data_IF_990762908315
#
_entry.id   IF_990762908315
#
_cell.length_a   1.000
_cell.length_b   1.000
_cell.length_c   1.000
_cell.angle_alpha   90.00
_cell.angle_beta   90.00
_cell.angle_gamma   90.00
#
_symmetry.space_group_name_H-M   'P 1'
#
loop_
_entity.id
_entity.type
_entity.pdbx_description
1 polymer ?
#
# COMPACT_ATOMS: atom_id res chain seq x y z
N UNK A 1 -29.82 3.34 70.79
CA UNK A 1 -29.85 2.74 72.22
C UNK A 1 -28.44 2.37 71.99
N UNK A 2 -27.76 3.08 72.97
CA UNK A 2 -26.44 2.92 73.24
C UNK A 2 -25.79 0.94 73.86
N UNK A 3 -24.76 0.56 73.00
CA UNK A 3 -24.35 0.04 74.69
C UNK A 3 -22.40 -0.03 74.43
N UNK A 4 -21.74 1.17 74.97
CA UNK A 4 -20.51 1.01 75.11
C UNK A 4 -20.07 -1.15 75.63
N UNK A 5 -18.78 -1.41 75.78
CA UNK A 5 -17.88 -1.55 76.90
C UNK A 5 -16.89 -2.53 75.77
N UNK A 6 -15.21 -1.99 76.47
CA UNK A 6 -14.96 -1.31 77.68
C UNK A 6 -13.52 -2.51 77.27
N UNK A 7 -12.26 -1.91 76.88
CA UNK A 7 -10.79 -2.08 77.64
C UNK A 7 -10.84 -3.43 78.36
N UNK A 8 -9.84 -4.35 78.26
CA UNK A 8 -9.04 -4.61 79.13
C UNK A 8 -7.26 -4.93 78.78
N UNK A 9 -6.43 -4.10 79.11
CA UNK A 9 -5.08 -4.41 79.59
C UNK A 9 -4.76 -6.07 80.19
N UNK A 10 -3.28 -6.21 79.44
CA UNK A 10 -2.44 -7.48 80.19
C UNK A 10 -0.78 -7.08 79.62
N UNK A 11 -0.34 -6.16 80.29
CA UNK A 11 1.47 -6.13 79.82
C UNK A 11 1.54 -7.54 80.27
N UNK A 12 2.94 -8.28 79.63
CA UNK A 12 4.00 -8.76 80.24
C UNK A 12 4.58 -9.75 79.71
N UNK A 13 6.60 -9.30 79.52
CA UNK A 13 7.48 -10.09 79.38
C UNK A 13 8.29 -9.94 77.88
N UNK A 14 9.16 -9.00 78.63
CA UNK A 14 10.67 -8.57 77.74
C UNK A 14 11.45 -9.88 77.82
N UNK A 15 11.72 -10.83 76.86
CA UNK A 15 12.77 -11.68 76.59
C UNK A 15 13.85 -11.52 75.42
N UNK A 16 14.74 -10.75 76.03
CA UNK A 16 16.20 -10.10 74.87
C UNK A 16 16.54 -11.52 74.73
N UNK A 17 16.51 -11.71 73.00
CA UNK A 17 17.29 -13.19 72.46
C UNK A 17 18.19 -12.31 71.47
N UNK A 18 19.43 -12.12 72.02
CA UNK A 18 20.41 -11.51 71.03
C UNK A 18 20.57 -13.02 69.82
N UNK A 19 20.10 -12.07 68.78
CA UNK A 19 20.57 -13.12 67.76
C UNK A 19 21.23 -12.88 66.77
N UNK A 20 23.13 -12.90 67.22
CA UNK A 20 23.70 -13.18 66.19
C UNK A 20 24.12 -12.82 64.34
N UNK A 21 23.51 -11.94 63.47
CA UNK A 21 23.34 -11.87 62.36
C UNK A 21 24.76 -11.57 61.77
N UNK A 22 25.13 -12.94 61.17
CA UNK A 22 26.29 -13.47 60.02
C UNK A 22 25.23 -12.39 58.51
N UNK A 23 26.02 -11.62 58.08
CA UNK A 23 26.01 -10.94 57.10
C UNK A 23 27.28 -11.26 56.34
N UNK A 24 25.57 -12.29 55.36
CA UNK A 24 26.30 -12.81 54.00
C UNK A 24 25.93 -11.89 53.27
N UNK A 25 27.65 -11.00 52.57
CA UNK A 25 27.31 -10.18 51.84
C UNK A 25 27.18 -11.28 49.96
N UNK A 26 26.03 -10.92 49.13
CA UNK A 26 25.88 -11.85 48.31
C UNK A 26 26.94 -10.83 47.41
N UNK A 27 27.80 -11.39 46.57
CA UNK A 27 28.79 -11.34 45.14
C UNK A 27 27.91 -10.87 44.20
N UNK A 28 27.24 -9.53 44.01
CA UNK A 28 26.90 -9.43 42.51
C UNK A 28 27.65 -9.80 41.62
N UNK A 29 27.32 -11.36 40.80
CA UNK A 29 28.10 -11.29 39.67
C UNK A 29 28.26 -10.25 38.67
N UNK A 30 28.86 -9.59 37.78
CA UNK A 30 28.58 -8.76 37.04
C UNK A 30 27.56 -9.20 35.98
N UNK A 31 26.07 -8.55 35.56
CA UNK A 31 25.72 -9.06 34.25
C UNK A 31 26.86 -8.95 33.23
N UNK A 32 26.81 -9.52 32.54
CA UNK A 32 27.40 -9.49 31.20
C UNK A 32 26.62 -8.28 30.43
N UNK A 33 27.40 -7.43 29.83
CA UNK A 33 26.06 -6.61 28.84
C UNK A 33 25.94 -7.20 28.03
N UNK A 34 24.82 -7.02 27.51
CA UNK A 34 24.34 -7.84 26.18
C UNK A 34 24.99 -7.54 24.83
N UNK A 35 25.69 -8.31 24.02
CA UNK A 35 26.92 -7.99 23.45
C UNK A 35 25.72 -7.19 21.71
N UNK A 36 25.84 -6.16 21.54
CA UNK A 36 25.04 -5.17 20.83
C UNK A 36 25.57 -6.04 19.27
N UNK A 37 25.15 -7.33 19.11
CA UNK A 37 25.39 -7.94 17.72
C UNK A 37 24.68 -6.50 16.99
N UNK A 38 25.37 -5.77 16.32
CA UNK A 38 25.53 -4.68 14.75
C UNK A 38 25.43 -6.03 13.76
N UNK A 39 24.01 -6.96 13.80
CA UNK A 39 23.52 -7.51 12.64
C UNK A 39 23.45 -6.32 11.59
N UNK A 40 24.39 -5.62 10.82
CA UNK A 40 24.41 -5.31 9.17
C UNK A 40 23.15 -5.76 8.92
N UNK A 41 21.76 -5.15 8.60
CA UNK A 41 21.00 -5.42 7.99
C UNK A 41 20.91 -5.41 7.09
N UNK A 42 20.30 -6.92 6.46
CA UNK A 42 20.87 -7.95 5.37
C UNK A 42 20.07 -7.08 4.07
N UNK A 43 20.47 -6.68 2.86
CA UNK A 43 20.00 -6.33 1.70
C UNK A 43 19.61 -7.54 1.24
N UNK A 44 17.83 -6.61 1.26
CA UNK A 44 16.83 -7.10 -0.16
C UNK A 44 17.73 -7.98 -1.31
N UNK A 45 17.73 -9.57 -1.10
CA UNK A 45 17.52 -10.03 -1.74
C UNK A 45 16.32 -10.44 -3.74
N UNK A 46 16.52 -9.86 -4.30
CA UNK A 46 15.83 -8.97 -5.51
C UNK A 46 16.04 -10.36 -6.66
N UNK A 47 17.00 -10.59 -6.50
CA UNK A 47 17.26 -11.78 -7.37
C UNK A 47 16.37 -13.26 -7.03
N UNK A 48 16.49 -13.52 -5.48
CA UNK A 48 15.65 -14.81 -5.02
C UNK A 48 14.44 -14.60 -5.09
N UNK A 49 13.90 -13.45 -5.14
CA UNK A 49 12.23 -12.92 -5.40
C UNK A 49 11.87 -12.68 -6.62
N UNK A 50 12.39 -12.11 -7.93
CA UNK A 50 12.60 -13.05 -9.09
C UNK A 50 12.39 -14.36 -9.57
N UNK A 51 13.34 -14.62 -8.97
CA UNK A 51 13.36 -16.20 -9.53
C UNK A 51 11.95 -16.96 -8.69
N UNK A 52 11.77 -16.07 -8.07
CA UNK A 52 10.42 -17.28 -6.79
C UNK A 52 9.36 -16.58 -7.97
N UNK A 53 8.68 -15.65 -8.14
CA UNK A 53 7.75 -14.72 -8.79
C UNK A 53 7.90 -15.17 -9.93
N UNK A 54 8.95 -15.46 -10.59
CA UNK A 54 9.25 -16.05 -11.87
C UNK A 54 9.02 -14.30 -13.40
N UNK A 55 9.20 -13.10 -12.90
CA UNK A 55 9.21 -11.85 -13.02
C UNK A 55 10.54 -10.78 -12.19
N UNK A 56 11.15 -10.05 -13.39
CA UNK A 56 11.76 -9.07 -13.04
C UNK A 56 10.84 -8.00 -12.52
N UNK A 57 11.49 -7.35 -11.47
CA UNK A 57 11.16 -6.18 -10.87
C UNK A 57 11.84 -4.55 -11.14
N UNK A 58 11.50 -3.51 -10.48
CA UNK A 58 12.24 -2.41 -10.51
C UNK A 58 12.56 -2.54 -8.60
N UNK A 59 13.63 -2.12 -8.69
CA UNK A 59 14.06 -1.18 -7.43
C UNK A 59 14.16 0.03 -7.75
N UNK A 60 13.52 0.49 -6.67
CA UNK A 60 13.29 2.43 -6.13
C UNK A 60 13.29 2.87 -5.06
N UNK A 61 13.63 3.42 -4.31
CA UNK A 61 13.71 4.11 -2.76
C UNK A 61 13.96 3.19 -2.16
N UNK A 62 14.45 1.97 -2.01
CA UNK A 62 14.23 0.73 -0.94
C UNK A 62 13.58 -0.35 -1.29
N UNK A 63 12.30 -0.08 -2.02
CA UNK A 63 11.31 -0.78 -2.54
C UNK A 63 11.57 -1.76 -3.52
N UNK A 64 11.34 -3.03 -3.84
CA UNK A 64 11.58 -3.73 -5.16
C UNK A 64 10.18 -4.55 -5.24
N UNK A 65 9.83 -3.67 -6.45
CA UNK A 65 8.50 -4.04 -7.10
C UNK A 65 8.18 -4.22 -8.17
N UNK A 66 7.58 -5.23 -8.24
CA UNK A 66 7.02 -6.24 -9.59
C UNK A 66 5.39 -6.03 -9.91
N UNK A 67 5.68 -5.27 -11.11
CA UNK A 67 4.11 -5.39 -12.09
C UNK A 67 3.58 -6.46 -12.63
N UNK A 68 2.47 -6.53 -12.80
CA UNK A 68 1.92 -7.81 -13.26
C UNK A 68 0.37 -7.39 -14.26
N UNK A 69 0.52 -6.60 -15.25
CA UNK A 69 -0.48 -6.00 -15.90
C UNK A 69 -1.54 -6.64 -16.51
N UNK A 70 -2.42 -6.82 -16.24
CA UNK A 70 -3.52 -8.03 -16.59
C UNK A 70 -3.70 -7.72 -18.16
N UNK A 71 -2.95 -7.46 -18.80
CA UNK A 71 -2.83 -7.73 -20.67
C UNK A 71 -3.70 -8.59 -21.48
N UNK A 72 -4.04 -9.95 -20.88
CA UNK A 72 -5.56 -10.85 -21.27
C UNK A 72 -6.50 -9.96 -21.05
N UNK A 73 -6.84 -9.34 -20.11
CA UNK A 73 -8.14 -8.78 -20.00
C UNK A 73 -8.66 -7.96 -20.58
N UNK A 74 -9.82 -7.98 -21.34
CA UNK A 74 -10.36 -6.33 -22.06
C UNK A 74 -11.48 -5.65 -21.62
N UNK A 75 -11.33 -4.98 -20.42
CA UNK A 75 -12.06 -4.62 -19.67
C UNK A 75 -12.80 -3.27 -20.34
N UNK A 76 -14.47 -3.15 -20.05
CA UNK A 76 -14.75 -1.72 -20.60
C UNK A 76 -15.37 -0.88 -19.36
N UNK A 77 -15.62 0.19 -19.42
CA UNK A 77 -16.20 0.92 -18.52
C UNK A 77 -17.31 1.87 -19.58
N UNK A 78 -18.58 1.81 -19.44
CA UNK A 78 -19.18 2.32 -20.70
C UNK A 78 -18.97 1.50 -21.83
N UNK A 79 -18.42 2.97 -22.39
CA UNK A 79 -17.81 3.17 -24.27
C UNK A 79 -16.26 2.98 -23.98
N UNK A 80 -15.69 3.17 -23.03
CA UNK A 80 -14.44 3.14 -23.12
C UNK A 80 -13.53 2.20 -22.46
N UNK A 81 -12.67 1.39 -23.20
CA UNK A 81 -11.54 0.21 -22.81
C UNK A 81 -10.74 0.90 -22.22
N UNK A 82 -10.85 -0.32 -21.26
CA UNK A 82 -9.33 0.29 -20.47
C UNK A 82 -7.88 0.17 -20.71
N UNK A 83 -7.12 0.86 -20.31
CA UNK A 83 -5.87 0.26 -21.02
C UNK A 83 -5.31 -0.61 -19.70
N UNK A 84 -4.32 -1.50 -19.44
CA UNK A 84 -3.78 -2.12 -18.29
C UNK A 84 -2.97 -0.87 -16.93
N UNK A 85 -2.72 -0.15 -17.66
CA UNK A 85 -1.88 1.14 -17.32
C UNK A 85 -2.68 1.64 -16.30
N UNK A 86 -3.94 1.89 -16.65
CA UNK A 86 -5.22 2.67 -16.53
C UNK A 86 -5.29 2.32 -14.60
N UNK A 87 -6.49 0.94 -14.59
CA UNK A 87 -6.53 0.40 -13.59
C UNK A 87 -6.32 -0.83 -13.49
N UNK A 88 -5.86 -1.71 -14.66
CA UNK A 88 -5.97 -3.33 -14.13
C UNK A 88 -4.55 -3.68 -14.17
N UNK A 89 -3.85 -2.88 -13.08
CA UNK A 89 -2.34 -3.24 -12.98
C UNK A 89 -2.29 -4.10 -11.59
N UNK A 90 -2.01 -5.07 -11.17
CA UNK A 90 -1.06 -6.18 -10.38
C UNK A 90 -0.24 -6.01 -10.30
N UNK A 91 0.31 -5.35 -8.83
CA UNK A 91 1.97 -5.31 -8.22
C UNK A 91 2.13 -6.30 -7.31
N UNK A 92 3.13 -6.45 -6.87
CA UNK A 92 3.49 -6.72 -5.32
C UNK A 92 4.66 -5.68 -5.07
N UNK A 93 4.72 -5.30 -3.76
CA UNK A 93 6.15 -4.77 -3.75
C UNK A 93 7.04 -4.76 -2.15
N UNK A 94 8.61 -4.74 -2.28
CA UNK A 94 8.90 -5.71 -1.05
C UNK A 94 10.15 -4.65 -0.23
N UNK A 95 10.09 -4.95 0.54
CA UNK A 95 11.42 -3.84 1.33
C UNK A 95 11.60 -4.93 2.56
N UNK A 96 13.45 -4.08 2.60
CA UNK A 96 14.02 -5.07 3.68
C UNK A 96 13.35 -4.47 5.34
N UNK A 97 13.40 -5.45 6.53
CA UNK A 97 13.01 -4.84 7.03
C UNK A 97 13.49 -5.51 8.62
N UNK A 98 14.89 -5.13 9.16
CA UNK A 98 15.60 -5.80 9.96
C UNK A 98 16.41 -7.16 9.13
N UNK A 99 15.97 -8.15 9.56
CA UNK A 99 16.33 -9.58 8.84
C UNK A 99 15.43 -10.30 7.84
N UNK A 100 14.09 -9.45 8.06
CA UNK A 100 13.21 -10.24 7.11
C UNK A 100 12.39 -8.89 5.72
N UNK A 101 12.21 -8.80 5.55
CA UNK A 101 11.39 -8.35 4.31
C UNK A 101 10.02 -8.42 4.73
N UNK A 102 9.05 -6.90 4.26
CA UNK A 102 8.19 -7.29 4.55
C UNK A 102 7.37 -6.93 2.96
N UNK A 103 6.04 -7.66 2.53
CA UNK A 103 5.53 -7.76 1.11
C UNK A 103 4.30 -6.49 1.05
N UNK A 104 3.82 -5.95 0.39
CA UNK A 104 2.72 -4.93 0.25
C UNK A 104 2.49 -5.22 -1.35
N UNK A 105 0.96 -5.49 -1.49
CA UNK A 105 0.15 -5.60 -3.09
C UNK A 105 -1.79 -5.72 -3.40
N UNK A 106 -1.09 -5.35 -4.47
CA UNK A 106 -2.74 -5.22 -5.32
C UNK A 106 -2.77 -6.30 -6.54
N UNK A 107 -3.81 -7.06 -6.48
CA UNK A 107 -3.96 -7.98 -7.15
C UNK A 107 -5.43 -7.84 -7.75
N UNK A 108 -5.35 -7.55 -9.37
CA UNK A 108 -6.39 -7.65 -10.19
C UNK A 108 -7.10 -9.06 -10.43
N UNK A 109 -8.46 -9.16 -10.04
CA UNK A 109 -8.96 -10.28 -10.28
C UNK A 109 -10.07 -10.54 -11.21
N UNK A 110 -10.27 -11.81 -11.74
CA UNK A 110 -11.95 -11.32 -12.36
C UNK A 110 -12.34 -12.45 -11.11
N UNK A 111 -13.86 -12.08 -11.03
CA UNK A 111 -14.67 -12.70 -9.77
C UNK A 111 -14.46 -13.89 -9.66
N UNK A 112 -14.70 -15.11 -10.37
CA UNK A 112 -13.84 -16.65 -10.43
C UNK A 112 -12.33 -16.70 -10.10
N UNK A 113 -11.69 -15.97 -10.15
CA UNK A 113 -10.46 -15.74 -9.65
C UNK A 113 -10.38 -15.63 -8.31
N UNK A 114 -11.60 -14.75 -7.66
CA UNK A 114 -11.07 -14.11 -6.19
C UNK A 114 -11.23 -15.13 -5.11
N UNK A 115 -12.09 -16.43 -5.05
CA UNK A 115 -12.56 -17.08 -4.58
C UNK A 115 -11.13 -18.48 -4.04
N UNK A 116 -10.64 -18.80 -5.71
CA UNK A 116 -9.14 -19.11 -5.15
C UNK A 116 -8.05 -18.93 -4.82
N UNK A 117 -7.62 -17.62 -5.23
CA UNK A 117 -7.08 -17.08 -4.79
C UNK A 117 -7.00 -16.38 -3.64
N UNK A 118 -8.17 -15.80 -3.02
CA UNK A 118 -8.35 -15.25 -1.60
C UNK A 118 -7.88 -16.89 -0.44
N UNK A 119 -8.03 -18.33 -1.04
CA UNK A 119 -8.11 -19.46 -0.54
C UNK A 119 -6.42 -19.41 -0.60
N UNK A 120 -6.22 -19.47 -0.92
CA UNK A 120 -4.51 -19.95 -1.49
C UNK A 120 -3.37 -18.71 -0.63
N UNK A 121 -3.76 -17.87 -0.70
CA UNK A 121 -3.07 -16.96 -0.05
C UNK A 121 -3.12 -17.08 1.48
N UNK A 122 -4.19 -17.32 2.41
CA UNK A 122 -4.32 -17.63 3.36
C UNK A 122 -3.97 -19.07 4.10
N UNK A 123 -3.92 -19.74 2.72
CA UNK A 123 -3.18 -21.20 3.30
C UNK A 123 -1.71 -20.70 3.35
N UNK A 124 -1.08 -20.53 2.53
CA UNK A 124 0.22 -19.73 2.44
C UNK A 124 0.65 -18.74 3.52
N UNK A 125 -0.32 -18.76 4.55
CA UNK A 125 -0.21 -17.73 5.34
C UNK A 125 0.36 -15.88 5.25
N UNK A 126 -0.23 -15.81 3.64
CA UNK A 126 -0.46 -14.45 3.39
C UNK A 126 -1.44 -13.40 3.94
N UNK A 127 -1.33 -12.49 4.58
CA UNK A 127 -2.59 -11.90 5.08
C UNK A 127 -3.64 -10.88 3.32
N UNK A 128 -4.34 -10.95 3.80
CA UNK A 128 -5.85 -10.69 2.80
C UNK A 128 -6.12 -9.33 3.64
N UNK A 129 -5.74 -8.16 2.95
CA UNK A 129 -5.96 -6.83 4.18
C UNK A 129 -7.42 -6.17 3.58
N UNK A 130 -7.70 -6.30 2.26
CA UNK A 130 -8.85 -5.78 1.37
C UNK A 130 -9.01 -6.52 0.26
N UNK A 131 -10.36 -6.65 0.05
CA UNK A 131 -10.89 -7.21 -1.44
C UNK A 131 -12.54 -6.07 -1.51
N UNK A 132 -12.02 -5.23 -2.88
CA UNK A 132 -13.01 -4.55 -3.15
C UNK A 132 -12.93 -3.92 -4.57
N UNK A 133 -13.37 -3.52 -4.69
CA UNK A 133 -13.68 -2.76 -6.31
C UNK A 133 -12.95 -1.36 -6.58
N UNK A 134 -12.44 -1.30 -7.86
CA UNK A 134 -12.41 -0.03 -8.27
C UNK A 134 -12.38 0.69 -8.62
N UNK A 135 -13.93 0.36 -9.91
CA UNK A 135 -14.73 1.00 -10.96
C UNK A 135 -16.08 0.20 -10.41
N UNK A 136 -16.83 1.23 -11.22
CA UNK A 136 -18.43 1.02 -10.93
C UNK A 136 -19.12 0.59 -12.50
N UNK A 137 -19.85 -0.82 -12.45
CA UNK A 137 -20.20 -0.76 -14.07
C UNK A 137 -19.20 -1.62 -15.52
N UNK A 138 -18.26 -1.88 -15.11
CA UNK A 138 -17.12 -2.62 -15.99
C UNK A 138 -17.68 -3.57 -16.17
N UNK A 139 -17.36 -4.46 -17.29
CA UNK A 139 -17.47 -5.58 -18.00
C UNK A 139 -16.30 -5.66 -18.44
N UNK A 140 -15.54 -7.53 -18.06
CA UNK A 140 -16.22 -8.09 -17.19
C UNK A 140 -15.57 -6.93 -15.86
N UNK A 141 -16.08 -7.83 -14.85
CA UNK A 141 -16.18 -7.35 -13.54
C UNK A 141 -15.44 -7.41 -12.85
N UNK A 142 -14.26 -6.86 -12.48
CA UNK A 142 -12.82 -7.34 -11.84
C UNK A 142 -12.86 -6.48 -10.16
N UNK A 143 -12.43 -7.41 -9.21
CA UNK A 143 -12.15 -7.08 -8.15
C UNK A 143 -10.85 -6.63 -7.68
N UNK A 144 -9.97 -6.07 -6.46
CA UNK A 144 -9.13 -5.80 -5.98
C UNK A 144 -8.68 -6.17 -4.82
N UNK A 145 -7.69 -7.31 -4.83
CA UNK A 145 -7.48 -8.15 -3.50
C UNK A 145 -6.31 -7.10 -2.77
N UNK A 146 -5.64 -6.70 -1.59
CA UNK A 146 -4.85 -6.06 -1.18
C UNK A 146 -4.16 -7.39 -0.06
N UNK A 147 -2.41 -7.23 -0.17
CA UNK A 147 -1.77 -8.61 0.20
C UNK A 147 -0.82 -8.51 0.61
N UNK A 148 -0.37 -8.31 2.15
CA UNK A 148 0.15 -8.22 3.12
C UNK A 148 1.28 -9.35 3.58
N UNK A 149 1.86 -9.13 4.00
CA UNK A 149 2.91 -10.56 4.70
C UNK A 149 4.55 -10.02 5.07
N UNK A 150 4.97 -10.58 6.39
CA UNK A 150 6.26 -10.54 7.00
C UNK A 150 7.10 -11.61 7.19
N UNK A 151 8.21 -11.91 6.85
CA UNK A 151 9.53 -12.77 6.34
C UNK A 151 10.45 -12.71 5.54
N UNK A 152 10.65 -14.24 5.42
CA UNK A 152 11.51 -14.44 4.56
C UNK A 152 10.59 -13.62 3.08
N UNK A 153 11.92 -13.10 2.23
CA UNK A 153 11.39 -12.34 0.65
C UNK A 153 11.30 -13.39 -0.38
N UNK A 154 12.24 -14.24 -0.60
CA UNK A 154 11.45 -15.18 -1.45
C UNK A 154 10.76 -16.15 -1.17
N UNK A 155 10.14 -16.73 -0.15
CA UNK A 155 9.41 -17.20 0.29
C UNK A 155 7.73 -16.41 0.41
N UNK A 156 7.97 -15.65 0.30
CA UNK A 156 6.62 -14.48 0.26
C UNK A 156 6.13 -14.44 -0.92
N UNK A 157 7.04 -14.27 -1.74
CA UNK A 157 7.62 -14.04 -3.31
C UNK A 157 6.75 -15.32 -4.03
N UNK A 158 7.50 -16.45 -3.69
CA UNK A 158 6.72 -17.97 -3.79
C UNK A 158 5.39 -18.19 -3.62
N UNK A 159 4.78 -17.83 -2.02
CA UNK A 159 3.02 -18.21 -1.63
C UNK A 159 2.33 -16.90 -2.83
N UNK A 160 2.74 -16.06 -3.18
CA UNK A 160 1.91 -14.93 -3.66
C UNK A 160 1.95 -15.94 -5.73
N UNK A 161 3.47 -16.26 -5.83
CA UNK A 161 3.36 -17.11 -7.50
C UNK A 161 2.65 -18.26 -6.78
N UNK A 162 2.11 -19.26 -5.70
CA UNK A 162 1.52 -20.18 -5.89
C UNK A 162 -0.54 -19.68 -5.60
N UNK A 163 -0.29 -18.18 -5.38
CA UNK A 163 -1.80 -17.64 -5.11
C UNK A 163 -2.08 -17.21 -6.94
N UNK A 164 -1.23 -16.49 -7.37
CA UNK A 164 -1.00 -16.06 -8.89
C UNK A 164 -1.01 -17.28 -9.87
N UNK A 165 -0.72 -18.40 -9.28
CA UNK A 165 -0.90 -19.71 -10.46
C UNK A 165 -2.50 -20.06 -10.95
N UNK A 166 -3.24 -19.47 -10.13
CA UNK A 166 -4.39 -19.76 -10.27
C UNK A 166 -5.21 -18.64 -10.88
N UNK A 167 -4.35 -18.13 -11.71
CA UNK A 167 -5.05 -16.73 -12.12
C UNK A 167 -4.54 -16.73 -13.81
N UNK A 168 -5.78 -16.21 -14.77
CA UNK A 168 -4.62 -15.94 -15.85
C UNK A 168 -3.59 -14.27 -15.88
N UNK A 169 -2.78 -14.29 -14.82
CA UNK A 169 -2.11 -13.27 -14.92
C UNK A 169 -1.26 -12.97 -15.09
N UNK A 170 -0.47 -12.28 -16.57
CA UNK A 170 0.67 -12.63 -17.31
C UNK A 170 1.85 -12.44 -16.95
N UNK A 171 2.78 -13.64 -16.00
CA UNK A 171 3.79 -12.79 -15.61
C UNK A 171 4.99 -12.47 -16.20
N UNK A 172 4.92 -12.78 -17.76
CA UNK A 172 5.89 -12.33 -18.82
C UNK A 172 7.30 -13.23 -18.11
N UNK A 173 8.31 -12.78 -19.16
CA UNK A 173 10.01 -13.79 -19.16
C UNK A 173 10.59 -12.86 -17.74
N UNK A 174 11.90 -13.85 -17.64
CA UNK A 174 12.36 -12.94 -16.46
C UNK A 174 13.53 -12.22 -17.43
N UNK A 175 13.63 -12.83 -18.28
CA UNK A 175 14.68 -11.24 -18.78
C UNK A 175 14.13 -10.12 -19.66
N UNK A 176 14.05 -8.96 -19.17
CA UNK A 176 14.27 -7.97 -20.33
C UNK A 176 15.34 -7.94 -20.96
N UNK A 177 14.53 -7.66 -22.39
CA UNK A 177 15.33 -7.43 -23.70
C UNK A 177 16.02 -6.03 -23.36
N UNK A 178 17.08 -5.88 -23.28
CA UNK A 178 18.03 -4.09 -22.97
C UNK A 178 16.91 -3.51 -24.41
N UNK A 179 16.55 -2.61 -24.52
CA UNK A 179 16.39 -1.83 -25.68
C UNK A 179 15.09 -1.39 -26.64
N UNK A 180 13.94 -1.83 -25.93
CA UNK A 180 12.96 -1.15 -26.57
C UNK A 180 12.03 0.14 -25.18
N UNK A 181 12.97 1.23 -25.38
CA UNK A 181 12.77 2.88 -25.61
C UNK A 181 11.81 2.97 -26.49
N UNK A 182 10.67 3.35 -26.31
CA UNK A 182 9.40 4.14 -26.81
C UNK A 182 10.21 5.73 -27.25
N UNK A 183 10.73 5.28 -28.91
CA UNK A 183 11.26 6.22 -29.09
C UNK A 183 9.95 7.60 -28.80
N UNK A 184 8.24 7.57 -29.19
CA UNK A 184 7.50 8.45 -29.23
C UNK A 184 8.02 9.61 -27.65
N UNK A 185 7.61 10.57 -27.93
CA UNK A 185 7.34 11.87 -26.45
C UNK A 185 6.43 11.12 -26.12
N UNK A 186 6.26 11.59 -24.65
CA UNK A 186 5.07 11.36 -23.52
C UNK A 186 3.90 11.95 -24.48
N UNK A 187 3.82 13.08 -25.19
CA UNK A 187 2.21 13.50 -25.52
C UNK A 187 1.57 12.89 -26.76
N UNK A 188 2.94 12.24 -27.37
CA UNK A 188 2.45 11.36 -28.32
C UNK A 188 2.19 10.13 -27.75
N UNK A 189 2.46 9.20 -26.89
CA UNK A 189 2.46 8.22 -26.36
C UNK A 189 1.04 8.23 -25.68
N UNK A 190 0.58 9.27 -25.15
CA UNK A 190 -0.52 9.39 -24.19
C UNK A 190 -1.87 9.75 -25.37
N UNK A 191 -1.51 10.67 -26.05
CA UNK A 191 -2.96 10.84 -27.31
C UNK A 191 -3.26 12.08 -26.87
N UNK A 192 -3.05 13.04 -25.50
CA UNK A 192 -3.67 14.04 -25.26
C UNK A 192 -2.87 14.94 -24.51
N UNK A 193 -3.03 16.04 -23.89
CA UNK A 193 -2.07 17.24 -23.73
C UNK A 193 -1.59 16.53 -21.89
N UNK A 194 -0.68 15.87 -22.22
CA UNK A 194 -0.27 15.23 -20.26
C UNK A 194 0.28 16.34 -19.65
N UNK A 195 1.22 17.62 -20.28
CA UNK A 195 1.83 18.50 -19.76
C UNK A 195 1.23 19.36 -19.34
N UNK A 196 -0.44 19.49 -19.57
CA UNK A 196 -1.06 21.07 -19.29
C UNK A 196 -2.21 20.02 -18.07
N UNK A 197 -2.08 18.82 -18.16
CA UNK A 197 -2.78 18.22 -16.69
C UNK A 197 -1.96 18.32 -15.69
N UNK A 198 -0.31 17.92 -15.66
CA UNK A 198 0.77 17.71 -14.84
C UNK A 198 0.71 19.71 -14.29
N UNK A 199 0.65 20.70 -15.59
CA UNK A 199 0.67 21.89 -14.74
C UNK A 199 -0.69 22.02 -14.07
N UNK A 200 -1.85 21.73 -14.17
CA UNK A 200 -3.33 22.19 -13.20
C UNK A 200 -3.06 21.21 -11.73
N UNK A 201 -2.51 19.75 -12.02
CA UNK A 201 -2.32 19.24 -10.80
C UNK A 201 -1.31 19.85 -10.06
N UNK A 202 -0.28 20.36 -10.81
CA UNK A 202 1.24 21.04 -9.95
C UNK A 202 1.94 19.53 -9.70
N UNK A 203 1.77 18.89 -10.16
CA UNK A 203 2.60 17.36 -9.75
C UNK A 203 2.96 16.40 -11.12
N UNK A 204 4.44 16.18 -11.27
CA UNK A 204 4.55 15.33 -12.23
C UNK A 204 4.31 14.33 -12.47
N UNK A 205 3.90 13.46 -13.77
CA UNK A 205 3.95 12.24 -13.69
C UNK A 205 5.04 11.71 -15.04
N UNK A 206 4.06 10.10 -15.18
CA UNK A 206 5.42 9.69 -16.67
C UNK A 206 3.67 9.12 -17.22
N UNK A 207 3.98 9.18 -18.18
CA UNK A 207 3.86 8.45 -19.88
C UNK A 207 4.29 7.11 -19.99
N UNK A 208 3.36 6.42 -19.95
CA UNK A 208 4.12 4.81 -20.13
C UNK A 208 2.76 4.00 -20.61
N UNK A 209 2.33 3.42 -22.02
CA UNK A 209 1.78 2.44 -22.30
C UNK A 209 0.36 3.54 -23.09
N UNK A 210 0.99 4.75 -23.25
CA UNK A 210 -0.33 5.98 -23.46
C UNK A 210 -1.05 6.19 -22.46
N UNK A 211 -0.89 5.98 -21.14
CA UNK A 211 -1.10 6.55 -19.47
C UNK A 211 -0.47 7.19 -18.67
N UNK A 212 -0.68 8.35 -18.39
CA UNK A 212 -0.13 9.30 -17.61
C UNK A 212 -0.13 8.73 -16.25
N UNK A 213 0.32 8.67 -15.71
CA UNK A 213 0.24 8.48 -14.32
C UNK A 213 1.29 9.48 -13.25
N UNK A 214 0.59 9.81 -12.59
CA UNK A 214 0.59 10.92 -11.77
C UNK A 214 0.26 10.49 -10.04
N UNK A 215 1.67 10.38 -9.12
CA UNK A 215 1.80 9.65 -7.73
C UNK A 215 2.25 11.26 -7.14
N UNK A 216 1.32 11.19 -5.76
CA UNK A 216 0.44 12.11 -5.19
C UNK A 216 1.23 11.90 -3.59
N UNK A 217 2.50 12.11 -3.08
CA UNK A 217 2.70 11.20 -1.51
C UNK A 217 2.35 12.18 -0.85
N UNK A 218 2.03 11.54 0.72
CA UNK A 218 1.48 12.12 1.76
C UNK A 218 2.71 12.92 2.26
N UNK A 219 2.76 13.87 3.03
CA UNK A 219 3.71 14.29 3.85
C UNK A 219 3.77 13.68 5.20
N UNK A 220 2.91 13.30 5.81
CA UNK A 220 3.20 12.36 6.95
C UNK A 220 4.16 10.94 6.72
N UNK A 221 4.68 10.49 7.22
CA UNK A 221 4.88 8.94 7.03
C UNK A 221 4.08 8.08 7.59
N UNK A 222 4.06 7.20 6.49
CA UNK A 222 2.96 5.87 6.96
C UNK A 222 3.50 4.79 7.46
N UNK A 223 2.41 3.99 8.54
CA UNK A 223 4.02 2.80 8.93
C UNK A 223 2.52 2.09 9.26
N UNK A 224 3.14 1.08 9.04
CA UNK A 224 2.26 -0.20 9.33
C UNK A 224 2.94 -1.35 10.32
N UNK A 225 2.45 -1.74 11.45
CA UNK A 225 3.43 -2.40 12.55
C UNK A 225 4.53 -1.85 12.92
N UNK A 226 4.71 -0.43 12.93
CA UNK A 226 5.82 0.50 13.50
C UNK A 226 6.89 0.51 11.84
N UNK A 227 6.68 -0.19 10.61
CA UNK A 227 7.65 0.16 9.66
C UNK A 227 7.12 1.08 8.29
N UNK A 228 8.10 1.69 8.22
CA UNK A 228 7.86 2.64 7.61
C UNK A 228 7.72 2.03 6.43
N UNK A 229 6.28 2.51 5.38
CA UNK A 229 6.26 2.26 3.70
C UNK A 229 6.42 3.45 3.15
N UNK A 230 7.13 3.65 2.08
CA UNK A 230 7.22 4.49 0.86
C UNK A 230 6.42 4.20 0.68
N UNK A 231 5.86 5.67 -0.32
CA UNK A 231 4.69 5.32 -1.30
C UNK A 231 4.94 5.39 -2.73
N UNK A 232 5.80 4.44 -3.08
CA UNK A 232 6.18 3.31 -4.22
C UNK A 232 5.17 1.96 -3.27
N UNK A 233 5.18 1.94 -2.25
CA UNK A 233 4.23 0.48 -1.34
C UNK A 233 3.04 0.93 -1.33
N UNK A 234 2.16 1.57 -2.44
CA UNK A 234 0.65 1.96 -2.64
C UNK A 234 0.34 2.92 -1.53
N UNK A 235 1.14 3.52 -1.11
CA UNK A 235 1.06 4.74 0.46
C UNK A 235 1.02 6.14 -0.24
N UNK A 236 0.51 6.59 -1.76
CA UNK A 236 0.78 7.41 -2.36
C UNK A 236 -1.15 7.93 -3.04
N UNK A 237 -1.34 9.08 -3.32
CA UNK A 237 -2.42 9.56 -4.05
C UNK A 237 -2.10 8.67 -5.53
N UNK A 238 -2.22 7.78 -6.33
CA UNK A 238 -2.55 7.45 -7.79
C UNK A 238 -3.41 8.32 -8.61
N UNK A 239 -3.09 8.97 -9.49
CA UNK A 239 -4.25 9.96 -10.89
C UNK A 239 -3.71 9.21 -12.04
N UNK A 240 -4.52 8.13 -12.22
CA UNK A 240 -4.31 7.78 -14.18
C UNK A 240 -5.18 8.35 -15.03
N UNK A 241 -4.31 8.48 -16.46
CA UNK A 241 -5.21 9.17 -17.60
C UNK A 241 -4.84 8.41 -18.30
N UNK A 242 -5.72 8.13 -19.31
CA UNK A 242 -5.65 7.79 -21.06
C UNK A 242 -6.74 8.35 -21.78
N UNK A 243 -6.47 8.64 -23.01
CA UNK A 243 -7.84 8.76 -24.22
C UNK A 243 -9.18 8.14 -24.05
N UNK A 244 -9.95 8.83 -24.35
CA UNK A 244 -11.31 8.27 -24.08
C UNK A 244 -12.47 8.96 -24.87
N UNK A 245 -11.99 8.63 -26.71
CA UNK A 245 -12.58 9.52 -27.45
C UNK A 245 -12.10 10.86 -27.83
N UNK A 246 -12.61 11.47 -28.87
CA UNK A 246 -12.23 12.73 -29.62
C UNK A 246 -12.27 13.73 -28.11
N UNK A 247 -10.87 14.66 -27.71
CA UNK A 247 -10.85 15.00 -26.96
C UNK A 247 -11.60 15.24 -25.74
N UNK A 248 -12.38 13.87 -24.98
CA UNK A 248 -12.22 13.15 -24.16
C UNK A 248 -10.68 12.43 -23.17
N UNK A 249 -10.88 12.18 -22.03
CA UNK A 249 -9.88 11.14 -21.09
C UNK A 249 -10.97 10.58 -19.67
N UNK A 250 -10.17 9.47 -19.86
CA UNK A 250 -10.77 8.50 -19.04
C UNK A 250 -9.79 9.10 -17.41
N UNK A 251 -10.45 9.15 -16.46
CA UNK A 251 -9.50 9.36 -15.34
C UNK A 251 -9.55 8.27 -13.94
N UNK A 252 -8.75 7.92 -13.75
CA UNK A 252 -9.26 6.93 -12.49
C UNK A 252 -7.55 6.48 -11.16
N UNK A 253 -7.94 6.28 -10.72
CA UNK A 253 -6.98 5.88 -9.00
C UNK A 253 -7.62 6.36 -8.10
N UNK A 254 -7.04 6.43 -7.04
CA UNK A 254 -6.89 6.28 -5.53
C UNK A 254 -6.42 7.73 -4.93
N UNK A 255 -7.34 8.76 -3.91
CA UNK A 255 -6.68 9.49 -3.18
C UNK A 255 -6.49 8.68 -1.25
N UNK A 256 -5.46 9.05 -1.22
CA UNK A 256 -4.97 8.52 0.24
C UNK A 256 -5.54 9.58 1.15
N UNK A 257 -6.09 9.17 2.10
CA UNK A 257 -6.79 10.46 2.97
C UNK A 257 -6.40 9.91 5.01
N UNK A 258 -6.33 10.79 5.46
CA UNK A 258 -6.29 10.58 7.15
C UNK A 258 -8.09 10.82 7.12
N UNK A 259 -9.16 10.50 8.12
CA UNK A 259 -10.25 10.23 8.49
C UNK A 259 -10.81 11.92 7.79
N UNK A 260 -9.97 12.61 9.29
CA UNK A 260 -10.91 13.87 8.60
C UNK A 260 -10.59 14.98 6.99
N UNK A 261 -10.09 14.14 6.20
CA UNK A 261 -9.77 14.96 4.55
C UNK A 261 -11.05 14.39 3.83
N UNK A 262 -11.51 12.91 4.53
CA UNK A 262 -12.51 11.84 3.67
C UNK A 262 -13.46 12.70 3.31
N UNK A 263 -13.98 13.72 3.70
CA UNK A 263 -15.82 14.39 3.89
C UNK A 263 -15.38 15.69 2.36
N UNK A 264 -14.07 16.21 3.00
CA UNK A 264 -13.71 17.32 2.29
C UNK A 264 -13.22 16.65 0.62
N UNK A 265 -12.59 15.82 0.24
CA UNK A 265 -11.93 15.13 -0.50
C UNK A 265 -13.74 14.59 -1.56
N UNK A 266 -14.33 13.93 -0.85
CA UNK A 266 -15.46 13.77 -1.32
C UNK A 266 -16.88 14.87 -1.96
N UNK A 267 -16.71 15.91 -1.15
CA UNK A 267 -17.50 16.77 -1.90
C UNK A 267 -16.84 17.66 -3.01
N UNK A 268 -15.39 17.83 -2.84
CA UNK A 268 -15.00 18.40 -3.98
C UNK A 268 -14.53 17.77 -5.32
N UNK A 269 -14.51 16.52 -5.02
CA UNK A 269 -14.75 16.02 -6.21
C UNK A 269 -16.23 15.49 -6.80
N UNK A 270 -16.82 15.60 -6.09
CA UNK A 270 -18.96 15.86 -6.35
C UNK A 270 -18.87 16.95 -7.31
N UNK A 271 -18.54 18.09 -6.21
CA UNK A 271 -18.94 19.68 -6.78
C UNK A 271 -17.94 19.33 -8.74
N UNK A 272 -17.67 18.87 -8.99
CA UNK A 272 -16.61 18.80 -10.14
C UNK A 272 -17.27 17.46 -11.17
N UNK A 273 -18.17 17.16 -10.72
CA UNK A 273 -18.97 15.52 -11.66
C UNK A 273 -18.02 14.30 -12.06
N UNK A 274 -17.10 13.97 -10.67
CA UNK A 274 -15.82 12.84 -10.60
C UNK A 274 -17.16 12.39 -9.59
N UNK A 275 -16.99 11.07 -10.42
CA UNK A 275 -17.77 9.84 -9.62
C UNK A 275 -17.02 9.19 -8.43
N UNK A 276 -17.15 9.17 -7.11
CA UNK A 276 -16.70 8.12 -6.63
C UNK A 276 -17.09 6.78 -6.19
N UNK A 277 -16.39 5.75 -6.71
CA UNK A 277 -16.44 4.67 -6.83
C UNK A 277 -16.25 3.26 -5.86
N UNK A 278 -15.38 3.95 -4.66
CA UNK A 278 -15.54 2.78 -3.81
C UNK A 278 -14.68 3.94 -2.73
N UNK A 279 -15.03 3.20 -1.42
CA UNK A 279 -14.16 3.96 0.28
C UNK A 279 -14.11 3.21 0.77
N UNK A 280 -12.84 2.78 1.26
CA UNK A 280 -12.49 1.68 2.45
C UNK A 280 -10.48 2.15 2.64
N UNK A 281 -10.11 1.10 3.16
CA UNK A 281 -8.95 1.18 3.94
C UNK A 281 -8.13 -0.21 3.03
N UNK A 282 -7.05 -0.26 3.15
CA UNK A 282 -5.82 -1.29 2.71
C UNK A 282 -5.20 -1.75 3.55
N UNK A 283 -5.28 -0.81 4.83
CA UNK A 283 -4.16 -1.41 5.85
C UNK A 283 -4.88 -1.37 7.33
N UNK A 284 -4.54 -2.69 8.07
CA UNK A 284 -5.21 -3.28 8.97
C UNK A 284 -4.73 -2.65 10.63
N UNK A 285 -3.57 -2.72 10.66
CA UNK A 285 -2.66 -1.86 11.23
C UNK A 285 -2.24 -0.81 10.99
N UNK A 286 -2.14 -0.02 10.37
CA UNK A 286 -1.87 1.29 9.83
C UNK A 286 -1.81 2.66 10.97
N UNK A 287 -0.84 3.11 10.60
CA UNK A 287 -0.23 4.63 11.25
C UNK A 287 -0.16 5.53 10.12
N UNK A 288 -0.45 6.75 10.11
CA UNK A 288 -1.79 6.89 10.30
C UNK A 288 -2.98 5.79 10.23
N UNK A 289 -4.40 6.35 10.37
CA UNK A 289 -5.56 5.59 9.93
C UNK A 289 -5.68 5.93 8.53
N UNK A 290 -5.53 5.34 7.38
CA UNK A 290 -5.84 5.92 6.00
C UNK A 290 -6.93 4.95 5.38
N UNK A 291 -7.81 6.18 4.66
CA UNK A 291 -8.83 5.89 3.91
C UNK A 291 -8.47 6.06 2.42
N UNK A 292 -8.80 5.22 1.63
CA UNK A 292 -8.35 5.00 0.10
C UNK A 292 -9.39 5.26 -0.41
N UNK A 293 -9.83 6.44 -1.75
CA UNK A 293 -11.03 6.74 -2.35
C UNK A 293 -10.74 6.25 -3.84
N UNK A 294 -11.23 5.60 -4.05
CA UNK A 294 -11.55 5.36 -5.74
C UNK A 294 -12.46 6.24 -6.40
N UNK A 295 -12.04 6.81 -7.39
CA UNK A 295 -13.01 7.62 -8.26
C UNK A 295 -12.94 7.20 -10.05
N UNK A 296 -13.91 7.59 -10.78
CA UNK A 296 -13.90 7.54 -12.27
C UNK A 296 -14.60 8.79 -12.58
N UNK A 297 -13.53 9.32 -13.75
CA UNK A 297 -13.96 10.58 -14.50
C UNK A 297 -13.54 10.31 -16.24
N UNK A 298 -14.67 11.18 -16.68
CA UNK A 298 -15.02 10.61 -18.57
C UNK A 298 -15.19 12.47 -19.17
N UNK A 299 -14.02 13.02 -18.99
CA UNK A 299 -14.65 14.07 -19.64
C UNK A 299 -13.55 15.00 -20.67
N UNK A 300 -13.60 16.11 -20.57
CA UNK A 300 -12.45 16.68 -20.99
C UNK A 300 -11.01 16.96 -19.80
N UNK A 301 -10.12 17.40 -21.03
CA UNK A 301 -8.73 16.90 -19.83
C UNK A 301 -8.95 18.11 -18.90
N UNK A 302 -9.05 19.29 -19.21
CA UNK A 302 -9.56 20.48 -17.97
C UNK A 302 -9.82 20.00 -16.93
N UNK A 303 -11.38 19.86 -17.47
CA UNK A 303 -12.29 19.77 -16.31
C UNK A 303 -12.01 18.06 -15.36
N UNK A 304 -11.12 17.40 -15.59
CA UNK A 304 -11.19 16.32 -14.91
C UNK A 304 -9.59 16.62 -13.99
N UNK A 305 -8.97 17.33 -14.94
CA UNK A 305 -7.94 18.24 -14.11
C UNK A 305 -7.96 18.68 -12.92
N UNK A 306 -8.87 19.71 -13.03
CA UNK A 306 -9.20 20.42 -12.07
C UNK A 306 -10.34 20.16 -11.09
N UNK A 307 -10.58 19.71 -11.42
CA UNK A 307 -11.69 18.53 -10.48
C UNK A 307 -10.36 17.60 -9.24
N UNK A 308 -9.51 16.51 -10.57
CA UNK A 308 -9.09 15.81 -9.48
C UNK A 308 -8.20 17.17 -8.13
N UNK A 309 -7.71 18.15 -9.02
CA UNK A 309 -7.09 19.25 -8.33
C UNK A 309 -8.00 19.79 -7.01
N UNK A 310 -8.83 20.30 -7.27
CA UNK A 310 -9.85 20.30 -6.37
C UNK A 310 -9.64 19.77 -5.03
N UNK A 311 -9.64 17.60 -5.14
CA UNK A 311 -9.51 17.16 -4.51
C UNK A 311 -8.50 17.09 -3.63
N UNK A 312 -7.24 17.20 -4.41
CA UNK A 312 -5.87 17.61 -3.90
C UNK A 312 -5.92 18.66 -2.74
N UNK A 313 -6.64 20.08 -3.03
CA UNK A 313 -6.62 20.67 -2.20
C UNK A 313 -7.13 20.85 -1.39
N UNK A 314 -8.24 19.51 -1.14
CA UNK A 314 -9.03 19.70 0.40
C UNK A 314 -8.27 18.91 1.09
N UNK A 315 -7.26 18.39 0.82
CA UNK A 315 -6.33 17.27 1.27
C UNK A 315 -4.88 17.38 2.07
N UNK A 316 -3.95 17.37 2.42
CA UNK A 316 -2.49 17.38 2.77
C UNK A 316 -1.45 16.63 2.12
N UNK A 317 -1.09 17.02 1.10
CA UNK A 317 0.09 16.49 -0.14
C UNK A 317 1.22 17.28 0.17
N UNK A 318 2.42 16.07 -0.19
CA UNK A 318 3.79 16.56 0.06
C UNK A 318 3.91 17.66 -1.66
N UNK A 319 4.80 18.85 -1.32
CA UNK A 319 4.82 19.86 -2.10
C UNK A 319 5.23 18.78 -3.43
N UNK A 320 5.18 19.50 -4.62
CA UNK A 320 6.16 18.58 -5.97
C UNK A 320 7.15 19.41 -5.55
N UNK A 321 7.68 18.46 -5.59
CA UNK A 321 10.14 18.61 -6.26
C UNK A 321 9.74 19.24 -7.31
N UNK A 322 10.76 20.14 -7.68
CA UNK A 322 10.61 20.54 -8.87
C UNK A 322 11.76 19.88 -9.66
#
# INVERSE_FOLDING_TARGET
MERRTTMTSMMKGFVLIAFASLFLVPVYGQAAEPEKHDAKASKLDTTAIEKAIGKAGELKDEVYKISMPRTDLKVMVKDVTLKPGLALGSWVAFKQAGNEAVVDGDLVLTEDEVAPVFDKLRKEGIEVTALHNHLIGETPRVMFLHVAGKGDAARLASHIKAALALTKTPLGELARKPGEVSTKTGAEEAGFNAEQIQQVLGHKGRVKGGVLQVSVPRPEPIKMEGITLPPSMGMATALNFQQAGEGKIAATGDFVMIRDEVNAVTKALAEHGIMVTALHNHLVHGSPELYFMHFWANDTAEKVAKGLRAGLDAMKVKPATN
#
